data_IF_391466900603
#
_entry.id   IF_391466900603
#
_cell.length_a   1.000
_cell.length_b   1.000
_cell.length_c   1.000
_cell.angle_alpha   90.00
_cell.angle_beta   90.00
_cell.angle_gamma   90.00
#
_symmetry.space_group_name_H-M   'P 1'
#
loop_
_entity.id
_entity.type
_entity.pdbx_description
1 polymer ?
#
# COMPACT_ATOMS: atom_id res chain seq x y z
N UNK A 1 8.92 -18.90 -20.38
CA UNK A 1 8.96 -17.04 -20.86
C UNK A 1 8.67 -16.19 -19.69
N UNK A 2 9.30 -15.84 -18.96
CA UNK A 2 8.90 -14.74 -17.90
C UNK A 2 8.53 -13.44 -18.49
N UNK A 3 7.28 -13.47 -18.74
CA UNK A 3 7.01 -11.67 -18.45
C UNK A 3 7.68 -10.96 -18.12
N UNK A 4 8.01 -9.96 -18.45
CA UNK A 4 8.51 -8.40 -17.85
C UNK A 4 7.49 -8.49 -16.53
N UNK A 5 7.51 -8.43 -15.57
CA UNK A 5 7.18 -7.75 -14.34
C UNK A 5 6.44 -6.09 -14.61
N UNK A 6 5.34 -5.87 -14.42
CA UNK A 6 4.61 -4.28 -14.68
C UNK A 6 4.78 -4.04 -13.42
N UNK A 7 6.17 -4.18 -12.66
CA UNK A 7 5.92 -3.46 -11.38
C UNK A 7 5.89 -2.09 -11.32
N UNK A 8 6.31 -1.99 -12.70
CA UNK A 8 6.75 -0.33 -13.00
C UNK A 8 6.31 0.57 -12.65
N UNK A 9 4.78 0.53 -12.02
CA UNK A 9 3.73 1.54 -12.18
C UNK A 9 3.41 3.19 -11.61
N UNK A 10 4.86 3.29 -10.43
CA UNK A 10 4.85 4.30 -10.32
C UNK A 10 6.46 4.47 -10.14
N UNK A 11 7.42 5.32 -11.15
CA UNK A 11 9.11 4.84 -11.08
C UNK A 11 8.95 5.72 -10.67
N UNK A 12 9.16 5.83 -9.26
CA UNK A 12 10.81 6.35 -8.90
C UNK A 12 11.13 5.01 -7.70
N UNK A 13 12.51 4.38 -7.70
CA UNK A 13 12.64 3.40 -6.57
C UNK A 13 12.57 3.63 -5.22
N UNK A 14 12.24 5.00 -5.06
CA UNK A 14 11.89 4.79 -3.19
C UNK A 14 10.14 4.54 -3.61
N UNK A 15 9.44 4.91 -4.59
CA UNK A 15 8.28 4.18 -4.27
C UNK A 15 7.95 3.23 -4.09
N UNK A 16 8.24 2.10 -5.25
CA UNK A 16 8.55 0.22 -5.18
C UNK A 16 8.55 0.22 -3.90
N UNK A 17 10.10 0.50 -3.24
CA UNK A 17 10.25 -0.12 -1.34
C UNK A 17 9.74 -0.27 -1.05
N UNK A 18 8.51 1.28 -0.83
CA UNK A 18 7.80 1.25 0.58
C UNK A 18 6.38 0.64 0.50
N UNK A 19 5.98 0.58 -1.02
CA UNK A 19 5.10 -0.67 -0.77
C UNK A 19 5.20 -1.93 0.17
N UNK A 20 6.51 -2.65 -0.89
CA UNK A 20 6.86 -3.88 -0.55
C UNK A 20 6.90 -3.77 0.89
N UNK A 21 7.85 -2.63 1.66
CA UNK A 21 8.19 -2.78 2.91
C UNK A 21 6.84 -3.12 4.30
N UNK A 22 6.26 -2.41 3.75
CA UNK A 22 4.87 -2.20 4.39
C UNK A 22 3.86 -3.53 4.33
N UNK A 23 3.87 -3.93 2.94
CA UNK A 23 3.45 -5.25 2.79
C UNK A 23 4.10 -6.40 3.60
N UNK A 24 5.29 -6.45 3.74
CA UNK A 24 6.18 -7.69 4.65
C UNK A 24 5.63 -6.98 5.89
N UNK A 25 6.15 -5.73 6.59
CA UNK A 25 6.11 -6.04 7.91
C UNK A 25 4.07 -6.52 8.62
N UNK A 26 3.40 -6.54 7.33
CA UNK A 26 1.58 -7.01 7.57
C UNK A 26 1.59 -8.17 7.72
N UNK A 27 2.22 -8.98 6.88
CA UNK A 27 2.81 -10.10 6.82
C UNK A 27 3.54 -10.78 7.75
N UNK A 28 3.94 -10.25 8.22
CA UNK A 28 4.94 -10.76 9.42
C UNK A 28 3.75 -11.06 10.57
N UNK A 29 2.94 -9.80 10.88
CA UNK A 29 2.15 -9.86 11.80
C UNK A 29 0.61 -10.40 11.35
N UNK A 30 0.03 -10.10 10.30
CA UNK A 30 -1.35 -10.78 9.94
C UNK A 30 -1.41 -12.11 9.44
N UNK A 31 -0.39 -12.08 8.97
CA UNK A 31 0.51 -13.90 8.07
C UNK A 31 -0.99 -14.01 7.03
N UNK A 32 -1.05 -12.35 6.49
CA UNK A 32 -1.21 -12.46 4.98
C UNK A 32 -1.22 -11.03 4.32
N UNK A 33 -1.46 -11.24 3.14
CA UNK A 33 -0.93 -9.65 1.97
C UNK A 33 -1.53 -8.87 2.42
N UNK A 34 -1.42 -7.53 3.08
CA UNK A 34 -2.34 -6.37 2.37
C UNK A 34 -2.31 -5.92 1.13
N UNK A 35 -1.73 -6.03 0.57
CA UNK A 35 -2.02 -6.12 -1.36
C UNK A 35 -1.39 -7.25 -1.50
N UNK A 36 -2.63 -8.10 -2.63
CA UNK A 36 -2.70 -9.29 -3.35
C UNK A 36 -1.85 -8.72 -4.55
N UNK A 37 -2.73 -7.34 -5.20
CA UNK A 37 -1.92 -7.27 -6.77
C UNK A 37 -3.07 -8.28 -7.74
N UNK A 38 -3.13 -9.46 -7.13
CA UNK A 38 -3.80 -10.76 -7.58
C UNK A 38 -5.50 -9.91 -8.72
N UNK A 39 -4.85 -9.96 -9.88
CA UNK A 39 -5.95 -9.47 -10.84
C UNK A 39 -6.92 -10.76 -11.21
N UNK A 40 -8.43 -10.18 -10.94
CA UNK A 40 -9.83 -11.27 -11.14
C UNK A 40 -10.00 -11.54 -12.70
N UNK A 41 -9.61 -11.10 -13.01
CA UNK A 41 -9.40 -11.67 -14.82
C UNK A 41 -8.35 -12.69 -15.27
N UNK A 42 -6.59 -12.16 -14.99
CA UNK A 42 -5.51 -12.72 -15.06
C UNK A 42 -5.19 -14.08 -14.04
N UNK A 43 -5.86 -13.75 -12.87
CA UNK A 43 -5.77 -14.77 -11.80
C UNK A 43 -3.83 -14.07 -11.56
N UNK A 44 -3.25 -13.47 -11.87
CA UNK A 44 -2.12 -12.73 -11.38
C UNK A 44 -1.56 -11.61 -11.19
N UNK A 45 -0.39 -11.24 -10.63
CA UNK A 45 0.02 -10.09 -10.66
C UNK A 45 -0.64 -8.84 -11.60
N UNK A 46 -0.99 -7.51 -11.07
CA UNK A 46 -0.99 -6.53 -12.45
C UNK A 46 -1.26 -5.42 -11.44
N UNK A 47 -0.76 -4.69 -11.83
CA UNK A 47 -0.76 -3.06 -11.08
C UNK A 47 -1.97 -2.11 -11.24
N UNK A 48 -2.80 -2.86 -12.06
CA UNK A 48 -4.48 -2.44 -12.30
C UNK A 48 -4.97 -2.74 -11.40
N UNK A 49 -4.53 -4.19 -10.68
CA UNK A 49 -5.40 -4.49 -9.15
C UNK A 49 -4.72 -4.23 -7.89
N UNK A 50 -3.46 -4.12 -8.32
CA UNK A 50 -2.80 -3.60 -7.12
C UNK A 50 -3.10 -1.80 -6.76
N UNK A 51 -3.19 -0.99 -7.72
CA UNK A 51 -3.59 -0.17 -7.30
C UNK A 51 -5.16 0.26 -7.04
N UNK A 52 -5.74 -0.73 -7.43
CA UNK A 52 -7.09 -0.55 -6.83
C UNK A 52 -7.44 -1.14 -5.70
N UNK A 53 -6.55 -2.36 -5.28
CA UNK A 53 -6.83 -2.30 -3.51
C UNK A 53 -6.00 -1.23 -2.43
N UNK A 54 -5.26 -0.38 -2.74
CA UNK A 54 -4.33 0.67 -2.58
C UNK A 54 -5.49 1.88 -2.15
N UNK A 55 -6.13 2.12 -3.14
CA UNK A 55 -7.31 3.25 -3.13
C UNK A 55 -8.40 2.61 -2.51
N UNK A 56 -8.56 1.62 -2.49
CA UNK A 56 -9.82 0.97 -1.70
C UNK A 56 -9.61 1.04 -0.31
N UNK A 57 -8.12 1.26 -0.09
CA UNK A 57 -7.57 1.10 1.51
C UNK A 57 -7.64 3.04 2.06
N UNK A 58 -6.64 3.39 1.10
CA UNK A 58 -6.77 5.03 1.24
C UNK A 58 -7.36 5.65 0.90
N UNK A 59 -8.15 5.70 -0.26
CA UNK A 59 -8.87 6.62 -0.64
C UNK A 59 -8.03 6.96 -2.47
N UNK A 60 -8.81 7.75 -3.17
CA UNK A 60 -7.92 8.36 -4.59
C UNK A 60 -6.93 8.96 -4.10
N UNK A 61 -5.57 8.85 -4.94
CA UNK A 61 -4.25 9.64 -4.46
C UNK A 61 -4.29 11.01 -4.79
N UNK A 62 -3.81 11.64 -4.73
CA UNK A 62 -3.87 13.54 -4.35
C UNK A 62 -3.60 13.42 -5.87
N UNK A 63 -4.06 14.77 -6.01
CA UNK A 63 -3.52 15.31 -7.91
C UNK A 63 -2.20 15.35 -7.68
N UNK A 64 -1.21 15.73 -6.89
CA UNK A 64 0.21 16.73 -6.66
C UNK A 64 1.11 14.86 -6.91
N UNK A 65 0.30 13.94 -6.40
CA UNK A 65 1.03 12.25 -6.60
C UNK A 65 0.70 11.80 -8.58
N UNK A 66 -0.38 12.07 -8.88
CA UNK A 66 -1.00 11.65 -10.35
C UNK A 66 0.26 12.62 -11.17
N UNK A 67 0.64 13.85 -10.68
CA UNK A 67 0.87 14.75 -11.76
C UNK A 67 2.93 14.73 -11.71
N UNK A 68 3.60 13.84 -10.84
CA UNK A 68 4.46 13.43 -11.06
C UNK A 68 4.92 12.06 -11.46
N UNK A 69 3.44 11.24 -11.68
CA UNK A 69 3.46 9.62 -12.35
C UNK A 69 4.06 9.81 -13.77
N UNK A 70 5.04 9.01 -13.90
CA UNK A 70 5.42 8.96 -15.56
C UNK A 70 4.54 8.16 -16.10
N UNK A 71 3.69 7.36 -15.11
CA UNK A 71 2.89 6.53 -16.02
C UNK A 71 1.59 6.63 -15.67
N UNK A 72 0.83 7.39 -15.07
CA UNK A 72 -0.12 8.21 -15.03
C UNK A 72 -1.23 8.00 -15.96
N UNK A 73 -0.99 8.64 -16.92
CA UNK A 73 -1.99 8.35 -18.09
C UNK A 73 -2.45 6.64 -18.11
N UNK A 74 -1.71 5.63 -18.00
CA UNK A 74 -1.92 4.75 -18.47
C UNK A 74 -3.00 3.52 -17.49
N UNK A 75 -3.01 4.36 -16.29
CA UNK A 75 -3.95 4.04 -15.16
C UNK A 75 -5.05 4.40 -14.53
N UNK A 76 -5.07 6.18 -15.01
CA UNK A 76 -5.70 6.39 -14.34
C UNK A 76 -6.35 8.30 -15.57
N UNK A 77 -7.83 8.21 -15.63
CA UNK A 77 -8.50 9.51 -16.38
C UNK A 77 -7.67 10.54 -15.85
N UNK A 78 -8.45 11.24 -17.24
CA UNK A 78 -8.05 13.05 -17.12
C UNK A 78 -8.04 13.76 -16.10
N UNK A 79 -9.50 12.83 -15.40
CA UNK A 79 -10.18 13.46 -14.10
C UNK A 79 -9.84 12.63 -12.53
N UNK A 80 -9.19 11.92 -12.82
CA UNK A 80 -7.87 11.29 -11.99
C UNK A 80 -8.56 9.72 -11.21
N UNK A 81 -9.44 9.56 -11.99
CA UNK A 81 -9.96 8.57 -11.79
C UNK A 81 -9.12 7.08 -12.08
N UNK A 82 -9.26 5.56 -11.70
CA UNK A 82 -8.49 4.61 -11.91
C UNK A 82 -9.35 4.13 -13.01
N UNK A 83 -8.70 4.10 -14.17
CA UNK A 83 -9.19 3.61 -15.16
C UNK A 83 -9.85 2.19 -15.36
N UNK A 84 -9.59 1.12 -14.46
CA UNK A 84 -10.00 0.20 -13.87
C UNK A 84 -10.60 0.40 -12.52
N UNK A 85 -11.51 1.14 -12.63
CA UNK A 85 -12.23 1.87 -11.32
C UNK A 85 -13.11 0.59 -10.85
N UNK A 86 -13.51 -0.12 -11.50
CA UNK A 86 -14.45 -1.64 -11.09
C UNK A 86 -14.01 -2.52 -10.06
N UNK A 87 -12.59 -2.40 -10.28
CA UNK A 87 -11.58 -3.76 -8.97
C UNK A 87 -11.76 -2.48 -7.75
N UNK A 88 -11.95 -1.40 -7.70
CA UNK A 88 -11.58 -0.44 -6.74
C UNK A 88 -12.85 -1.07 -5.22
N UNK A 89 -13.52 -1.69 -5.94
CA UNK A 89 -15.22 -1.97 -4.53
C UNK A 89 -15.21 -0.60 -3.46
N UNK A 90 -16.06 -1.31 -2.52
CA UNK A 90 -16.25 -0.56 -1.29
C UNK A 90 -14.82 0.05 -0.69
N UNK A 91 -14.96 1.33 -0.08
CA UNK A 91 -13.81 1.30 1.07
C UNK A 91 -13.50 0.76 1.89
N UNK A 92 -12.18 0.21 2.37
CA UNK A 92 -11.99 -1.22 3.54
C UNK A 92 -11.08 -0.14 4.57
N UNK A 93 -11.69 0.24 5.63
CA UNK A 93 -10.29 0.89 6.59
C UNK A 93 -9.50 -0.31 6.98
N UNK A 94 -7.98 -0.13 7.49
CA UNK A 94 -7.14 -0.70 7.73
C UNK A 94 -7.68 -1.75 9.31
N UNK A 95 -8.00 -0.95 10.23
CA UNK A 95 -8.71 -1.84 11.02
C UNK A 95 -10.15 -2.83 10.83
N UNK A 96 -10.33 -2.39 9.94
CA UNK A 96 -11.33 -3.87 9.25
C UNK A 96 -10.63 -5.04 8.76
N UNK A 97 -9.18 -5.08 8.35
CA UNK A 97 -8.37 -5.74 7.50
C UNK A 97 -7.80 -6.40 8.53
N UNK A 98 -7.19 -6.11 9.81
CA UNK A 98 -6.32 -6.62 10.48
C UNK A 98 -7.48 -7.01 11.17
N UNK A 99 -6.92 -8.55 11.87
CA UNK A 99 -7.49 -9.95 12.26
C UNK A 99 -7.18 -9.85 13.92
N UNK A 100 -6.39 -9.37 14.13
CA UNK A 100 -5.83 -9.83 15.76
C UNK A 100 -7.00 -8.71 16.45
N UNK A 101 -7.08 -9.57 17.93
CA UNK A 101 -8.09 -8.87 18.83
C UNK A 101 -7.66 -7.83 19.17
N UNK A 102 -8.67 -6.80 19.76
CA UNK A 102 -8.32 -5.40 19.61
C UNK A 102 -7.48 -5.24 21.31
N UNK A 103 -6.70 -4.37 21.25
CA UNK A 103 -5.78 -4.36 22.26
C UNK A 103 -4.38 -3.30 22.01
N UNK A 104 -4.02 -3.27 22.81
CA UNK A 104 -2.67 -1.89 22.82
C UNK A 104 -1.78 -2.18 21.20
N UNK A 105 -1.70 -3.64 21.58
CA UNK A 105 -0.39 -3.56 20.50
C UNK A 105 -1.16 -3.55 19.04
N UNK A 106 -2.30 -4.24 18.67
CA UNK A 106 -2.73 -3.59 17.42
C UNK A 106 -3.22 -1.90 16.91
N UNK A 107 -3.15 -1.54 18.16
CA UNK A 107 -3.51 0.31 17.55
C UNK A 107 -2.06 0.60 17.66
N UNK A 108 -0.79 0.05 18.18
CA UNK A 108 0.19 0.04 17.97
C UNK A 108 0.78 0.11 16.73
N UNK A 109 0.17 -1.20 15.93
CA UNK A 109 0.91 -1.68 14.87
C UNK A 109 -0.05 -0.96 13.91
N UNK A 110 -1.32 -0.79 13.68
CA UNK A 110 -2.08 -0.17 12.56
C UNK A 110 -1.34 1.32 12.82
N UNK A 111 -1.03 2.17 14.06
CA UNK A 111 0.14 3.28 13.83
C UNK A 111 1.10 3.36 13.07
N UNK A 112 1.65 2.37 13.67
CA UNK A 112 2.89 2.04 12.45
C UNK A 112 2.45 1.92 10.97
N UNK A 113 2.00 1.49 10.95
CA UNK A 113 1.18 0.95 9.57
C UNK A 113 1.08 2.21 8.80
N UNK A 114 0.18 3.09 8.78
CA UNK A 114 -0.48 4.61 8.60
C UNK A 114 0.45 5.16 8.24
N UNK A 115 1.79 4.93 9.51
CA UNK A 115 2.82 6.09 8.69
C UNK A 115 3.91 5.95 7.49
N UNK A 116 3.97 4.39 7.56
CA UNK A 116 4.47 3.68 6.55
C UNK A 116 3.50 3.96 4.94
N UNK A 117 2.12 4.00 5.23
CA UNK A 117 1.36 3.92 3.34
C UNK A 117 0.95 5.34 3.61
N UNK A 118 1.54 5.60 3.01
CA UNK A 118 1.17 7.35 2.37
C UNK A 118 1.07 7.24 0.89
N UNK A 119 0.38 8.19 0.00
CA UNK A 119 0.81 8.22 -1.39
C UNK A 119 1.76 9.60 -1.62
N UNK A 120 2.08 9.98 -0.96
CA UNK A 120 2.77 11.08 -1.07
C UNK A 120 4.55 10.37 -0.50
N UNK A 121 5.49 10.24 -0.67
CA UNK A 121 6.82 9.98 -0.63
C UNK A 121 7.01 10.78 0.68
N UNK A 122 6.94 11.88 0.56
CA UNK A 122 7.61 12.55 1.47
C UNK A 122 6.36 12.87 2.73
N UNK A 123 5.19 12.03 3.04
CA UNK A 123 4.48 12.38 3.84
C UNK A 123 4.82 11.11 5.07
N UNK A 124 5.72 10.35 4.48
CA UNK A 124 5.90 8.87 5.01
C UNK A 124 7.26 9.38 5.53
N UNK A 125 6.51 9.11 7.36
CA UNK A 125 7.97 8.49 8.48
C UNK A 125 9.23 8.11 7.26
N UNK A 126 10.53 8.53 8.12
CA UNK A 126 12.26 7.97 7.52
C UNK A 126 11.95 6.66 8.34
N UNK A 127 12.79 5.99 8.06
CA UNK A 127 13.36 4.89 8.65
C UNK A 127 13.82 4.75 9.93
N UNK A 128 14.91 5.99 10.12
CA UNK A 128 14.87 6.65 11.85
C UNK A 128 13.93 6.70 12.73
N UNK A 129 12.74 7.51 12.21
CA UNK A 129 11.52 7.69 12.76
C UNK A 129 10.92 6.38 12.84
N UNK A 130 10.39 5.56 11.91
CA UNK A 130 10.00 3.81 12.24
C UNK A 130 10.92 3.15 13.26
N UNK A 131 11.96 3.15 13.17
CA UNK A 131 13.26 2.49 14.37
C UNK A 131 12.24 2.87 15.28
N UNK A 132 12.47 3.73 15.55
CA UNK A 132 12.01 4.27 17.27
C UNK A 132 10.70 4.55 17.10
N UNK A 133 9.44 3.86 16.60
CA UNK A 133 7.94 3.47 16.73
C UNK A 133 7.81 2.67 17.84
N UNK A 134 7.05 2.72 19.08
CA UNK A 134 6.52 2.29 19.91
C UNK A 134 6.43 0.37 19.96
N UNK A 135 5.62 0.48 18.40
CA UNK A 135 5.27 -0.73 18.17
C UNK A 135 6.84 -1.57 17.86
N UNK A 136 7.49 -0.71 16.54
CA UNK A 136 9.41 -1.73 16.21
C UNK A 136 10.04 -1.75 17.69
N UNK A 137 9.91 -0.58 18.41
CA UNK A 137 10.56 -1.11 19.75
C UNK A 137 10.10 -2.02 20.77
N UNK A 138 8.85 -1.97 21.03
CA UNK A 138 8.20 -3.29 21.58
C UNK A 138 8.41 -4.93 20.67
N UNK A 139 8.44 -4.96 19.86
CA UNK A 139 9.21 -6.14 18.89
C UNK A 139 10.76 -6.63 19.27
N UNK A 140 11.11 -5.48 19.26
CA UNK A 140 12.81 -5.22 19.13
C UNK A 140 13.31 -6.04 20.43
N UNK A 141 12.04 -5.78 21.51
CA UNK A 141 12.87 -6.17 23.14
C UNK A 141 11.68 -7.57 23.32
N UNK A 142 11.46 -8.17 22.74
CA UNK A 142 10.07 -9.80 22.94
C UNK A 142 11.00 -10.50 23.23
#
# INVERSE_FOLDING_TARGET
MYEEVDSAAFTSPTDEVFDLHTNQIWNLYERGSLFSGKDPEYHTYRSRAHLAEMIRLLGPPPPSFLARGNLTQNFFTEEGDLCAGEFVGEHIPLEQRETSPDGKEKDMFLRLVRKMLQWEPEKLSSAIELEQDEWVQAELHK
#
